data_IF_407428905720
#
_entry.id   IF_407428905720
#
_cell.length_a   1.000
_cell.length_b   1.000
_cell.length_c   1.000
_cell.angle_alpha   90.00
_cell.angle_beta   90.00
_cell.angle_gamma   90.00
#
_symmetry.space_group_name_H-M   'P 1'
#
loop_
_entity.id
_entity.type
_entity.pdbx_description
1 polymer ?
#
# COMPACT_ATOMS: atom_id res chain seq x y z
N UNK A 1 -19.18 22.16 6.39
CA UNK A 1 -19.53 20.82 7.08
C UNK A 1 -18.24 19.99 7.90
N UNK A 2 -17.84 19.60 8.86
CA UNK A 2 -16.23 19.32 9.13
C UNK A 2 -17.35 17.38 9.13
N UNK A 3 -16.96 16.88 7.97
CA UNK A 3 -16.57 15.95 7.75
C UNK A 3 -16.13 15.10 8.91
N UNK A 4 -17.01 14.00 8.86
CA UNK A 4 -16.38 13.33 10.18
C UNK A 4 -15.35 12.42 9.67
N UNK A 5 -14.24 12.56 10.13
CA UNK A 5 -12.70 12.27 10.07
C UNK A 5 -13.10 10.65 10.49
N UNK A 6 -13.09 9.43 9.72
CA UNK A 6 -13.49 8.16 10.38
C UNK A 6 -12.58 7.68 11.43
N UNK A 7 -12.84 7.12 12.21
CA UNK A 7 -11.66 6.52 13.11
C UNK A 7 -10.83 5.78 12.56
N UNK A 8 -11.19 4.95 11.69
CA UNK A 8 -9.92 4.18 10.84
C UNK A 8 -8.86 5.05 10.11
N UNK A 9 -9.19 6.08 9.80
CA UNK A 9 -8.44 6.92 8.96
C UNK A 9 -7.64 7.85 9.51
N UNK A 10 -8.19 7.81 10.87
CA UNK A 10 -6.91 8.31 11.99
C UNK A 10 -6.32 7.27 12.64
N UNK A 11 -6.05 6.31 13.14
CA UNK A 11 -5.54 5.41 13.58
C UNK A 11 -4.91 4.45 12.48
N UNK A 12 -4.89 4.45 10.97
CA UNK A 12 -4.63 4.42 9.71
C UNK A 12 -2.93 5.21 9.84
N UNK A 13 -3.46 6.95 9.52
CA UNK A 13 -2.60 8.10 10.02
C UNK A 13 -1.64 7.93 11.06
N UNK A 14 -1.80 7.74 12.14
CA UNK A 14 -1.12 7.32 13.32
C UNK A 14 -0.27 6.47 12.87
N UNK A 15 -0.72 4.91 12.83
CA UNK A 15 0.59 4.44 12.71
C UNK A 15 1.36 3.98 11.10
N UNK A 16 0.83 4.87 10.48
CA UNK A 16 2.25 5.36 9.32
C UNK A 16 2.96 6.60 9.73
N UNK A 17 2.21 7.20 10.52
CA UNK A 17 3.11 8.59 11.51
C UNK A 17 4.06 8.03 12.11
N UNK A 18 3.86 7.30 13.06
CA UNK A 18 4.70 6.79 14.14
C UNK A 18 5.88 5.93 13.18
N UNK A 19 6.09 5.24 12.42
CA UNK A 19 6.65 4.37 11.51
C UNK A 19 7.38 5.20 11.00
N UNK A 20 7.08 6.55 10.34
CA UNK A 20 7.77 7.41 9.33
C UNK A 20 9.63 7.04 9.38
N UNK A 21 9.93 7.05 10.67
CA UNK A 21 11.75 6.34 10.86
C UNK A 21 11.95 5.40 10.62
N UNK A 22 10.95 4.55 10.70
CA UNK A 22 11.55 3.23 10.44
C UNK A 22 11.16 2.57 9.15
N UNK A 23 10.59 3.14 8.59
CA UNK A 23 10.03 2.83 7.08
C UNK A 23 11.07 2.72 6.16
N UNK A 24 11.99 3.07 5.74
CA UNK A 24 13.22 2.67 4.83
C UNK A 24 14.14 1.46 5.68
N UNK A 25 14.08 1.27 6.58
CA UNK A 25 14.56 -0.24 6.53
C UNK A 25 13.83 -1.34 6.95
N UNK A 26 12.68 -1.14 6.44
CA UNK A 26 11.12 -2.58 6.33
C UNK A 26 10.79 -1.92 4.79
N UNK A 27 10.86 -1.22 4.05
CA UNK A 27 10.75 -0.93 2.53
C UNK A 27 10.65 -2.02 1.52
N UNK A 28 11.53 -3.08 2.14
CA UNK A 28 11.69 -3.80 0.77
C UNK A 28 10.55 -4.67 -0.03
N UNK A 29 9.45 -4.96 0.46
CA UNK A 29 8.44 -4.87 -0.85
C UNK A 29 7.93 -3.91 -0.81
N UNK A 30 7.96 -2.71 -1.04
CA UNK A 30 7.26 -1.40 -1.11
C UNK A 30 8.42 -0.94 -2.64
N UNK A 31 10.06 -1.45 -2.54
CA UNK A 31 10.79 -1.19 -3.45
C UNK A 31 10.48 -2.13 -4.65
N UNK A 32 10.42 -3.35 -4.53
CA UNK A 32 10.67 -4.58 -5.46
C UNK A 32 8.58 -4.17 -5.84
N UNK A 33 8.04 -3.45 -5.62
CA UNK A 33 6.75 -3.77 -6.47
C UNK A 33 6.63 -2.12 -7.00
N UNK A 34 7.42 -1.32 -6.80
CA UNK A 34 7.75 0.26 -7.04
C UNK A 34 8.96 -0.31 -9.04
N UNK A 35 9.95 -1.27 -8.41
CA UNK A 35 10.57 -1.64 -9.32
C UNK A 35 9.69 -1.63 -10.76
N UNK A 36 8.49 -2.88 -10.52
CA UNK A 36 7.60 -3.68 -11.55
C UNK A 36 6.79 -2.68 -11.90
N UNK A 37 6.44 -1.59 -11.01
CA UNK A 37 5.54 -0.69 -11.66
C UNK A 37 6.05 0.40 -12.20
N UNK A 38 7.02 1.08 -12.63
CA UNK A 38 8.16 1.61 -13.18
C UNK A 38 8.29 1.10 -14.22
N UNK A 39 8.76 -0.79 -14.39
CA UNK A 39 8.90 -1.48 -15.86
C UNK A 39 7.42 -0.81 -16.78
N UNK A 40 6.34 -0.91 -16.20
CA UNK A 40 4.95 -0.98 -16.95
C UNK A 40 4.87 0.55 -17.18
N UNK A 41 4.68 1.77 -16.44
CA UNK A 41 4.18 2.98 -16.47
C UNK A 41 4.74 3.80 -17.46
N UNK A 42 4.13 4.85 -18.42
CA UNK A 42 5.01 5.79 -19.01
C UNK A 42 4.46 7.43 -18.92
N UNK A 43 4.88 7.36 -17.45
CA UNK A 43 4.38 8.56 -17.13
C UNK A 43 4.48 9.99 -17.38
N UNK A 44 4.18 11.02 -17.73
CA UNK A 44 3.94 12.18 -18.13
C UNK A 44 3.50 13.17 -16.26
N UNK A 45 3.92 14.21 -16.88
CA UNK A 45 2.99 15.37 -15.57
C UNK A 45 2.39 15.95 -16.10
N UNK A 46 1.62 16.83 -14.73
CA UNK A 46 1.93 16.87 -13.34
C UNK A 46 1.80 15.14 -13.04
N UNK A 47 2.32 14.47 -12.13
CA UNK A 47 2.64 13.31 -11.56
C UNK A 47 1.84 13.38 -10.08
N UNK A 48 0.92 12.44 -9.60
CA UNK A 48 0.73 12.50 -8.40
C UNK A 48 1.06 11.36 -7.76
N UNK A 49 1.64 10.98 -6.84
CA UNK A 49 2.43 9.70 -6.23
C UNK A 49 1.25 10.20 -4.61
N UNK A 50 0.17 8.81 -5.00
CA UNK A 50 -1.18 8.85 -3.94
C UNK A 50 -0.69 7.42 -3.03
N UNK A 51 -0.62 8.33 -1.67
CA UNK A 51 -0.06 7.30 -0.42
C UNK A 51 1.31 7.08 -0.41
N UNK A 52 1.81 8.32 -0.89
CA UNK A 52 3.82 8.25 -0.82
C UNK A 52 4.22 7.72 -0.03
N UNK A 53 4.10 7.78 0.98
CA UNK A 53 4.78 7.98 2.44
C UNK A 53 5.93 8.56 2.28
N UNK A 54 7.29 8.11 2.59
CA UNK A 54 8.10 9.13 2.64
C UNK A 54 8.58 9.24 1.46
N UNK A 55 7.62 9.04 0.21
CA UNK A 55 8.06 9.71 -0.84
C UNK A 55 9.05 8.47 -1.95
N UNK A 56 8.58 8.59 -3.43
CA UNK A 56 9.33 7.55 -4.51
C UNK A 56 10.06 8.70 -4.78
N UNK A 57 11.39 8.05 -5.06
CA UNK A 57 12.01 8.93 -6.42
C UNK A 57 11.87 8.50 -7.94
N UNK A 58 11.17 9.48 -8.54
CA UNK A 58 10.92 9.49 -10.26
C UNK A 58 12.47 9.83 -11.25
N UNK A 59 13.28 10.13 -9.88
CA UNK A 59 14.78 10.16 -10.81
C UNK A 59 15.28 9.39 -12.27
N UNK A 60 14.57 8.23 -12.09
CA UNK A 60 14.62 7.41 -13.59
C UNK A 60 13.57 8.38 -15.13
N UNK A 61 12.77 8.72 -14.66
CA UNK A 61 12.14 9.36 -15.47
C UNK A 61 12.74 11.27 -15.59
N UNK A 62 13.64 10.97 -16.61
CA UNK A 62 14.30 12.78 -16.74
C UNK A 62 13.20 13.64 -17.36
N UNK A 63 11.97 13.39 -17.18
CA UNK A 63 11.16 14.69 -17.87
C UNK A 63 9.95 14.61 -16.53
N UNK A 64 10.15 14.24 -15.51
CA UNK A 64 9.17 13.98 -14.20
C UNK A 64 9.75 15.03 -13.41
N UNK A 65 9.69 16.28 -12.92
CA UNK A 65 9.90 17.28 -12.53
C UNK A 65 8.58 18.08 -11.19
N UNK A 66 7.64 17.98 -11.75
CA UNK A 66 6.03 18.21 -11.47
C UNK A 66 5.47 16.88 -10.57
N UNK A 67 6.05 16.83 -9.14
CA UNK A 67 5.51 15.47 -8.43
C UNK A 67 4.57 16.26 -7.21
N UNK A 68 3.40 15.54 -7.16
CA UNK A 68 2.27 16.47 -6.08
C UNK A 68 2.30 14.73 -5.39
N UNK A 69 2.80 15.05 -4.03
CA UNK A 69 2.91 13.81 -3.26
C UNK A 69 1.68 13.70 -1.89
N UNK A 70 0.73 12.97 -2.04
CA UNK A 70 -0.54 12.71 -1.05
C UNK A 70 -0.20 11.56 -0.29
N UNK A 71 -0.30 12.00 0.98
CA UNK A 71 -0.61 11.23 2.60
C UNK A 71 -1.67 11.19 3.20
N UNK A 72 -1.99 10.31 3.91
CA UNK A 72 -2.74 10.98 4.87
C UNK A 72 -2.10 10.89 6.02
N UNK A 73 -0.94 10.53 6.20
CA UNK A 73 0.14 10.29 7.43
C UNK A 73 0.85 11.77 6.63
N UNK A 74 0.85 12.65 7.92
CA UNK A 74 1.88 13.70 8.46
C UNK A 74 3.22 13.28 8.41
N UNK A 75 3.14 12.33 9.51
CA UNK A 75 4.86 11.57 10.00
C UNK A 75 5.07 10.96 8.85
N UNK A 76 4.71 10.57 7.54
CA UNK A 76 5.33 10.28 5.93
C UNK A 76 5.46 11.60 5.42
N UNK A 77 4.96 12.48 5.46
CA UNK A 77 5.00 13.79 4.68
C UNK A 77 6.14 14.87 5.34
N UNK A 78 6.56 14.68 6.73
CA UNK A 78 7.69 15.49 7.38
C UNK A 78 9.03 14.41 6.66
N UNK A 79 8.89 13.07 6.43
CA UNK A 79 10.22 12.52 5.86
C UNK A 79 9.97 12.63 4.53
N UNK A 80 9.53 12.75 3.51
CA UNK A 80 9.50 13.13 2.00
C UNK A 80 10.13 14.33 2.44
N UNK A 81 9.15 15.38 2.56
CA UNK A 81 10.22 16.67 2.62
C UNK A 81 12.05 17.34 2.90
N UNK A 82 12.38 16.19 3.88
CA UNK A 82 13.65 16.16 3.81
C UNK A 82 14.34 15.88 2.84
N UNK A 83 14.18 14.42 2.31
CA UNK A 83 14.58 13.78 0.79
C UNK A 83 14.17 14.21 -0.31
N UNK A 84 12.78 14.61 -0.10
CA UNK A 84 12.58 15.20 -1.81
C UNK A 84 11.62 17.25 -1.54
N UNK A 85 12.96 17.64 -0.90
CA UNK A 85 12.12 18.76 -0.97
C UNK A 85 11.27 19.76 -1.88
N UNK A 86 11.83 19.32 -3.45
CA UNK A 86 11.02 20.00 -4.45
C UNK A 86 9.57 19.28 -4.82
N UNK A 87 9.20 18.18 -3.88
CA UNK A 87 7.81 17.54 -3.99
C UNK A 87 6.60 18.38 -3.64
N UNK A 88 5.81 18.10 -3.82
CA UNK A 88 4.52 19.12 -3.65
C UNK A 88 4.10 18.36 -2.46
N UNK A 89 3.65 18.33 -1.32
CA UNK A 89 3.55 17.78 -0.27
C UNK A 89 2.24 17.96 0.40
N UNK A 90 0.94 17.26 0.33
CA UNK A 90 -0.48 17.39 0.57
C UNK A 90 -0.86 16.30 1.50
N UNK A 91 -1.16 16.53 2.94
CA UNK A 91 -2.25 15.84 3.43
C UNK A 91 -3.48 15.40 3.72
N UNK A 92 -3.98 14.58 2.96
CA UNK A 92 -5.24 14.21 2.59
C UNK A 92 -5.66 12.43 2.20
N UNK A 93 -6.72 12.32 2.50
CA UNK A 93 -7.39 11.31 1.97
C UNK A 93 -7.60 10.76 0.84
N UNK A 94 -7.06 9.76 -0.07
CA UNK A 94 -6.92 9.34 -0.73
C UNK A 94 -8.46 9.04 -1.74
N UNK A 95 -9.56 8.82 -1.00
CA UNK A 95 -10.81 8.88 -1.17
C UNK A 95 -11.27 10.65 -1.43
N UNK A 96 -11.18 11.37 -1.22
CA UNK A 96 -11.34 12.66 -1.17
C UNK A 96 -9.98 13.98 -1.59
N UNK A 97 -9.74 13.77 -2.73
CA UNK A 97 -8.77 14.44 -2.95
C UNK A 97 -8.69 16.15 -3.03
N UNK A 98 -8.02 16.77 -2.35
CA UNK A 98 -8.25 18.20 -2.69
C UNK A 98 -7.60 19.04 -4.01
N UNK A 99 -7.00 18.07 -5.14
CA UNK A 99 -7.05 18.61 -6.14
C UNK A 99 -8.33 19.17 -7.28
N UNK A 100 -7.59 19.88 -8.37
CA UNK A 100 -8.80 19.77 -9.20
C UNK A 100 -8.97 18.72 -10.32
N UNK A 101 -10.42 18.96 -10.64
CA UNK A 101 -11.16 17.95 -11.87
C UNK A 101 -9.91 18.03 -12.91
N UNK A 102 -9.11 16.81 -13.32
CA UNK A 102 -8.27 16.74 -14.88
C UNK A 102 -7.34 17.82 -14.52
N UNK A 103 -6.86 17.61 -13.66
CA UNK A 103 -5.44 18.57 -13.25
C UNK A 103 -4.25 17.83 -13.15
N UNK A 104 -4.36 16.26 -13.59
CA UNK A 104 -3.13 15.40 -12.97
C UNK A 104 -2.93 14.34 -14.49
N UNK A 105 -1.47 14.57 -15.06
CA UNK A 105 -1.55 13.61 -16.53
C UNK A 105 -1.18 11.83 -15.56
N UNK A 106 -0.52 11.80 -14.60
CA UNK A 106 -0.18 10.49 -14.06
C UNK A 106 -0.53 10.74 -12.72
N UNK A 107 -0.98 9.43 -12.03
CA UNK A 107 -1.48 8.68 -10.99
C UNK A 107 -0.15 7.38 -10.69
N UNK A 108 0.41 7.52 -9.55
CA UNK A 108 0.88 6.27 -9.28
C UNK A 108 0.63 5.63 -7.61
N UNK A 109 0.16 4.67 -7.51
CA UNK A 109 0.37 4.25 -6.22
C UNK A 109 0.67 3.18 -6.03
N UNK A 110 1.89 3.24 -5.11
CA UNK A 110 2.64 1.86 -5.02
C UNK A 110 2.11 0.92 -3.49
N UNK A 111 1.54 0.34 -3.03
CA UNK A 111 0.98 -0.46 -2.37
C UNK A 111 0.69 0.12 -0.79
N UNK A 112 -0.45 1.51 -1.39
CA UNK A 112 -1.01 2.08 -0.60
C UNK A 112 -2.61 1.84 -0.24
N UNK A 113 -3.24 1.52 -1.39
CA UNK A 113 -4.73 1.44 -1.63
C UNK A 113 -5.38 0.87 -0.99
N UNK A 114 -5.02 -0.04 -0.33
CA UNK A 114 -5.43 -1.54 0.39
C UNK A 114 -5.79 -1.05 1.82
N UNK A 115 -5.46 0.36 1.98
CA UNK A 115 -5.47 0.80 3.53
C UNK A 115 -6.75 1.64 3.08
N UNK A 116 -7.37 1.85 2.47
CA UNK A 116 -8.74 2.59 1.90
C UNK A 116 -9.74 1.68 2.62
N UNK A 117 -10.40 2.16 3.21
CA UNK A 117 -12.08 1.72 3.73
C UNK A 117 -12.62 1.63 2.31
N UNK A 118 -12.80 2.59 1.10
CA UNK A 118 -13.75 2.08 0.33
C UNK A 118 -12.55 2.64 -0.82
N UNK A 119 -12.30 1.49 -1.70
CA UNK A 119 -11.13 1.70 -2.88
C UNK A 119 -12.13 2.06 -3.65
N UNK A 120 -13.17 1.69 -4.16
CA UNK A 120 -13.81 2.55 -5.34
C UNK A 120 -13.80 3.73 -5.24
N UNK A 121 -13.88 4.58 -4.10
CA UNK A 121 -13.56 5.99 -3.84
C UNK A 121 -12.41 6.29 -3.98
N UNK A 122 -11.45 5.78 -3.99
CA UNK A 122 -10.03 6.12 -4.00
C UNK A 122 -9.82 6.36 -5.44
N UNK A 123 -9.87 5.21 -6.13
CA UNK A 123 -10.25 4.86 -7.71
C UNK A 123 -11.13 5.89 -8.87
N UNK A 124 -12.42 6.48 -8.09
CA UNK A 124 -13.46 7.59 -8.37
C UNK A 124 -12.93 8.78 -8.31
N UNK A 125 -11.99 8.79 -7.00
CA UNK A 125 -11.10 10.33 -7.10
C UNK A 125 -9.98 9.85 -7.55
N UNK A 126 -9.21 9.39 -8.13
CA UNK A 126 -8.47 9.46 -9.17
C UNK A 126 -8.64 9.56 -10.33
N UNK A 127 -9.45 8.84 -10.67
CA UNK A 127 -10.46 9.57 -12.06
C UNK A 127 -10.74 10.50 -12.43
N UNK A 128 -11.34 11.21 -10.76
CA UNK A 128 -11.86 12.71 -11.08
C UNK A 128 -10.80 14.05 -11.93
N UNK A 129 -9.18 13.30 -10.88
CA UNK A 129 -8.30 14.09 -10.94
C UNK A 129 -7.70 14.00 -12.12
N UNK A 130 -7.35 12.78 -13.25
CA UNK A 130 -6.92 12.47 -13.81
C UNK A 130 -7.11 13.57 -14.96
N UNK A 131 -6.66 13.91 -16.36
CA UNK A 131 -6.68 14.25 -17.34
C UNK A 131 -7.62 13.15 -18.42
N UNK A 132 -8.12 13.63 -19.18
CA UNK A 132 -8.87 12.30 -20.44
C UNK A 132 -7.80 11.89 -20.81
N UNK A 133 -7.06 10.66 -21.17
CA UNK A 133 -6.23 10.04 -21.55
C UNK A 133 -5.05 9.86 -20.50
N UNK A 134 -4.92 10.32 -19.16
CA UNK A 134 -4.53 10.26 -18.23
C UNK A 134 -3.99 8.57 -17.61
N UNK A 135 -2.79 8.67 -17.21
CA UNK A 135 -2.29 7.04 -16.92
C UNK A 135 -2.60 6.96 -15.46
N UNK A 136 -3.28 5.58 -14.89
CA UNK A 136 -3.58 5.23 -13.34
C UNK A 136 -2.39 4.42 -13.71
N UNK A 137 -1.51 3.59 -12.38
CA UNK A 137 -0.20 2.83 -11.96
C UNK A 137 -0.55 2.87 -11.28
N UNK A 138 -0.94 1.32 -10.32
CA UNK A 138 -0.96 1.01 -9.41
C UNK A 138 -0.60 -0.63 -8.83
N UNK A 139 -0.19 -0.30 -7.61
CA UNK A 139 0.09 -1.50 -6.76
C UNK A 139 -0.45 -2.08 -5.60
N UNK A 140 -1.41 -3.20 -5.36
CA UNK A 140 -2.44 -3.09 -4.04
C UNK A 140 -1.90 -4.68 -3.65
N UNK A 141 -2.15 -4.63 -2.46
CA UNK A 141 -1.81 -6.14 -1.80
C UNK A 141 -3.46 -6.45 -1.74
N UNK A 142 -3.19 -8.08 -2.25
CA UNK A 142 -4.26 -8.54 -2.54
C UNK A 142 -4.53 -9.92 -2.08
N UNK A 143 -5.55 -10.76 -2.26
CA UNK A 143 -6.08 -11.72 -0.91
C UNK A 143 -5.27 -13.02 -0.91
N UNK A 144 -5.08 -13.87 -0.12
CA UNK A 144 -4.04 -14.91 -0.17
C UNK A 144 -2.79 -14.34 -0.02
N UNK A 145 -2.15 -12.81 0.33
CA UNK A 145 -1.54 -12.33 1.19
C UNK A 145 -0.83 -12.84 2.68
N UNK A 146 0.25 -12.76 2.69
CA UNK A 146 0.61 -13.45 4.20
C UNK A 146 0.16 -14.17 4.82
N UNK A 147 -0.12 -15.73 3.93
CA UNK A 147 -0.54 -16.68 4.36
C UNK A 147 -0.21 -17.05 5.66
N UNK A 148 1.48 -17.31 5.57
CA UNK A 148 2.37 -17.81 6.57
C UNK A 148 1.83 -17.36 7.91
N UNK A 149 1.33 -16.32 8.04
CA UNK A 149 0.61 -15.91 9.27
C UNK A 149 -0.50 -16.15 10.01
N UNK A 150 -1.56 -16.48 8.73
CA UNK A 150 -2.66 -17.20 8.38
C UNK A 150 -2.50 -18.66 9.22
N UNK A 151 -1.44 -19.51 8.60
CA UNK A 151 -0.93 -20.70 9.28
C UNK A 151 -0.62 -20.69 10.47
N UNK A 152 -0.05 -19.90 11.23
CA UNK A 152 0.51 -19.65 12.59
C UNK A 152 -0.96 -19.23 13.23
N UNK A 153 -2.24 -19.15 12.92
CA UNK A 153 -3.46 -18.47 13.36
C UNK A 153 -3.08 -17.09 14.12
N UNK A 154 -2.32 -16.20 13.32
CA UNK A 154 -2.23 -14.80 13.73
C UNK A 154 -3.44 -13.66 12.48
N UNK A 155 -3.77 -12.83 13.26
CA UNK A 155 -4.93 -11.71 12.49
C UNK A 155 -3.39 -11.27 11.34
N UNK A 156 -4.39 -11.74 10.15
CA UNK A 156 -3.84 -10.61 9.20
C UNK A 156 -5.23 -10.43 8.47
N UNK A 157 -4.83 -8.56 8.20
CA UNK A 157 -6.06 -8.05 6.96
C UNK A 157 -6.57 -8.99 5.83
N UNK A 158 -7.96 -8.68 5.75
CA UNK A 158 -8.94 -9.15 4.83
C UNK A 158 -8.19 -8.21 3.21
N UNK A 159 -7.29 -8.59 2.31
CA UNK A 159 -7.65 -8.42 1.24
C UNK A 159 -8.52 -8.14 0.36
N UNK A 160 -8.71 -7.47 -0.60
CA UNK A 160 -9.51 -7.55 -1.57
C UNK A 160 -8.95 -9.02 -2.77
N UNK A 161 -9.44 -9.64 -3.35
CA UNK A 161 -9.47 -10.17 -4.33
C UNK A 161 -9.32 -9.16 -5.76
N UNK A 162 -8.16 -9.99 -6.71
CA UNK A 162 -8.25 -9.51 -8.15
C UNK A 162 -9.27 -8.80 -8.43
N UNK A 163 -10.69 -9.82 -8.44
CA UNK A 163 -11.32 -9.60 -9.18
C UNK A 163 -12.33 -8.13 -8.23
N UNK A 164 -12.33 -8.24 -7.28
CA UNK A 164 -12.83 -7.52 -6.08
C UNK A 164 -12.28 -5.98 -6.60
N UNK A 165 -10.79 -5.73 -6.85
CA UNK A 165 -10.04 -4.71 -7.13
C UNK A 165 -10.51 -4.46 -8.42
N UNK A 166 -11.15 -5.33 -9.50
CA UNK A 166 -10.92 -5.11 -10.56
C UNK A 166 -12.69 -4.08 -11.14
N UNK A 167 -13.17 -4.71 -10.22
CA UNK A 167 -14.64 -4.10 -10.01
C UNK A 167 -14.76 -2.60 -9.57
N UNK A 168 -13.54 -2.29 -8.95
CA UNK A 168 -13.31 -1.00 -8.35
C UNK A 168 -13.51 0.07 -9.35
N UNK A 169 -13.43 -0.48 -10.68
CA UNK A 169 -13.01 0.52 -11.74
C UNK A 169 -14.28 0.28 -13.44
N UNK A 170 -15.01 1.53 -13.10
CA UNK A 170 -16.16 1.41 -13.89
C UNK A 170 -15.96 1.04 -15.53
N UNK A 171 -15.62 0.61 -15.88
CA UNK A 171 -15.63 0.01 -17.65
C UNK A 171 -15.92 1.49 -18.46
N UNK A 172 -16.80 1.96 -18.11
CA UNK A 172 -17.26 3.26 -18.72
C UNK A 172 -15.87 4.64 -18.84
N UNK A 173 -15.49 4.52 -17.58
CA UNK A 173 -14.78 5.51 -17.65
C UNK A 173 -13.33 5.24 -17.37
N UNK A 174 -12.73 4.16 -17.77
CA UNK A 174 -11.16 3.25 -17.50
C UNK A 174 -11.08 2.55 -18.90
N UNK A 175 -10.21 2.28 -19.25
CA UNK A 175 -9.37 1.44 -19.70
C UNK A 175 -8.64 0.34 -19.21
N UNK A 176 -9.11 -0.33 -18.93
CA UNK A 176 -8.02 -1.19 -18.40
C UNK A 176 -6.93 -1.68 -19.26
N UNK A 177 -5.48 -1.32 -19.00
CA UNK A 177 -4.62 -2.09 -20.11
C UNK A 177 -3.57 -3.38 -19.93
N UNK A 178 -3.86 -3.16 -18.61
CA UNK A 178 -3.30 -4.32 -18.23
C UNK A 178 -3.56 -4.60 -16.07
N UNK A 179 -3.71 -5.57 -16.14
CA UNK A 179 -4.00 -5.93 -14.92
C UNK A 179 -2.77 -7.51 -14.69
N UNK A 180 -2.37 -8.01 -13.39
CA UNK A 180 -1.78 -9.15 -12.90
C UNK A 180 -1.24 -8.97 -12.06
N UNK A 181 -1.42 -10.36 -11.17
CA UNK A 181 -1.54 -10.65 -9.73
C UNK A 181 -0.08 -11.32 -9.42
N UNK A 182 0.52 -11.02 -8.88
CA UNK A 182 2.22 -11.27 -8.62
C UNK A 182 2.57 -11.98 -7.12
N UNK A 183 2.86 -13.06 -7.01
CA UNK A 183 3.06 -13.67 -5.49
C UNK A 183 5.01 -13.03 -5.32
N UNK A 184 5.11 -12.15 -4.50
CA UNK A 184 6.78 -11.15 -4.47
C UNK A 184 6.54 -11.80 -2.67
N UNK A 185 7.76 -12.82 -2.65
CA UNK A 185 8.06 -13.75 -0.96
C UNK A 185 9.47 -12.64 -0.77
N UNK A 186 9.19 -12.21 0.32
CA UNK A 186 10.78 -11.87 1.06
C UNK A 186 11.42 -12.40 2.68
N UNK A 187 12.32 -12.89 2.55
CA UNK A 187 13.04 -13.73 3.57
C UNK A 187 13.43 -12.87 4.77
N UNK A 188 13.45 -13.69 5.93
CA UNK A 188 14.11 -13.05 6.90
C UNK A 188 14.42 -13.73 7.58
N UNK A 189 15.48 -13.60 8.46
CA UNK A 189 17.02 -14.04 9.15
C UNK A 189 15.88 -14.92 10.69
N UNK A 190 14.99 -13.93 10.96
CA UNK A 190 14.42 -14.57 11.97
C UNK A 190 12.97 -14.17 12.16
N UNK A 191 12.15 -15.03 12.91
CA UNK A 191 10.44 -14.35 13.03
C UNK A 191 10.05 -12.80 13.74
N UNK A 192 11.43 -12.47 14.36
CA UNK A 192 10.63 -11.01 15.41
C UNK A 192 11.55 -10.11 14.16
N UNK A 193 12.46 -10.23 13.31
CA UNK A 193 12.27 -9.77 12.09
C UNK A 193 11.57 -9.52 11.34
N UNK A 194 10.87 -10.62 10.97
CA UNK A 194 9.97 -11.30 9.48
C UNK A 194 8.41 -9.65 10.22
N UNK A 195 8.12 -10.02 11.40
CA UNK A 195 6.85 -9.51 12.43
C UNK A 195 7.54 -7.67 12.31
N UNK A 196 8.86 -7.53 12.23
CA UNK A 196 9.43 -6.04 12.66
C UNK A 196 9.24 -5.25 11.30
N UNK A 197 9.30 -6.25 10.42
CA UNK A 197 9.11 -5.90 8.88
C UNK A 197 7.88 -4.91 8.64
N UNK A 198 6.34 -5.80 9.31
CA UNK A 198 4.86 -5.08 8.91
C UNK A 198 5.10 -3.84 10.07
N UNK A 199 5.62 -4.39 10.94
CA UNK A 199 5.45 -3.05 11.91
C UNK A 199 6.17 -1.86 11.91
N UNK A 200 7.46 -2.05 11.14
CA UNK A 200 8.22 -1.02 10.60
C UNK A 200 7.68 0.02 9.51
N UNK A 201 7.03 -1.01 8.61
CA UNK A 201 6.52 0.17 7.68
C UNK A 201 4.30 0.50 8.06
N UNK A 202 4.26 0.65 9.27
CA UNK A 202 3.27 1.20 9.77
C UNK A 202 1.91 0.12 9.42
N UNK A 203 2.22 -1.01 8.62
CA UNK A 203 1.52 -2.30 8.08
C UNK A 203 0.52 -3.05 9.24
N UNK A 204 1.01 -2.51 10.64
CA UNK A 204 0.26 -3.53 11.26
C UNK A 204 -1.08 -3.22 11.59
N UNK A 205 -1.71 -4.97 11.83
CA UNK A 205 -3.16 -4.91 11.81
C UNK A 205 -3.96 -4.17 12.53
N UNK A 206 -5.19 -3.58 11.81
CA UNK A 206 -5.98 -2.99 12.60
C UNK A 206 -6.90 -3.71 12.61
N UNK A 207 -7.84 -4.63 14.20
CA UNK A 207 -8.22 -5.03 15.05
C UNK A 207 -9.24 -4.34 14.31
N UNK A 208 -10.20 -4.78 13.31
CA UNK A 208 -11.07 -5.01 12.84
C UNK A 208 -11.68 -6.11 13.56
N UNK A 209 -12.51 -5.75 14.78
CA UNK A 209 -13.50 -6.89 15.17
C UNK A 209 -14.52 -7.63 14.48
N UNK A 210 -13.68 -8.30 13.26
CA UNK A 210 -14.55 -9.55 12.83
C UNK A 210 -15.03 -10.68 13.62
N UNK A 211 -16.35 -10.25 13.67
CA UNK A 211 -17.38 -11.40 14.26
C UNK A 211 -17.10 -13.14 13.47
N UNK A 212 -15.92 -13.46 13.61
CA UNK A 212 -16.03 -14.43 12.38
C UNK A 212 -14.99 -15.41 13.63
N UNK A 213 -15.83 -17.04 14.02
CA UNK A 213 -15.51 -17.69 15.32
C UNK A 213 -14.27 -18.18 14.91
N UNK A 214 -12.75 -17.71 14.56
CA UNK A 214 -11.40 -17.95 14.57
C UNK A 214 -10.89 -17.94 16.06
N UNK A 215 -10.43 -19.07 16.36
CA UNK A 215 -9.74 -19.00 17.88
C UNK A 215 -8.20 -18.49 17.34
N UNK A 216 -8.26 -17.55 17.36
CA UNK A 216 -6.78 -16.50 17.08
C UNK A 216 -5.90 -16.82 18.52
N UNK A 217 -4.47 -17.33 18.18
CA UNK A 217 -3.62 -17.64 18.91
C UNK A 217 -3.56 -16.35 20.33
N UNK A 218 -4.09 -16.91 21.31
CA UNK A 218 -3.85 -15.33 22.40
C UNK A 218 -2.73 -15.87 23.07
N UNK A 219 -1.11 -15.09 23.30
CA UNK A 219 0.12 -15.29 23.35
C UNK A 219 -0.21 -14.95 24.80
N UNK A 220 -0.54 -16.27 25.82
CA UNK A 220 -0.45 -15.78 27.35
C UNK A 220 1.18 -15.87 27.93
N UNK A 221 1.92 -16.05 27.40
CA UNK A 221 3.40 -16.08 28.49
C UNK A 221 4.50 -16.73 27.22
N UNK A 222 6.08 -16.69 27.69
CA UNK A 222 7.49 -17.44 26.94
C UNK A 222 6.34 -19.01 26.16
N UNK A 223 6.04 -19.90 27.25
CA UNK A 223 5.84 -20.66 26.57
C UNK A 223 5.16 -20.97 25.27
N UNK A 224 3.80 -20.03 25.31
CA UNK A 224 3.04 -19.79 23.47
C UNK A 224 4.25 -18.94 22.48
N UNK A 225 4.40 -18.48 23.55
CA UNK A 225 5.62 -17.34 22.27
C UNK A 225 6.52 -18.42 21.30
N UNK A 226 7.15 -19.20 22.79
CA UNK A 226 8.23 -20.53 21.66
C UNK A 226 7.86 -21.52 21.13
N UNK A 227 6.35 -21.71 20.83
CA UNK A 227 6.04 -22.98 20.75
C UNK A 227 5.48 -22.51 19.23
N UNK A 228 5.07 -20.63 19.01
CA UNK A 228 5.03 -19.74 17.70
C UNK A 228 6.34 -20.15 17.16
N UNK A 229 7.29 -19.84 17.39
CA UNK A 229 8.20 -19.48 17.09
C UNK A 229 9.39 -20.85 16.32
N UNK A 230 8.88 -22.28 16.94
CA UNK A 230 8.92 -22.87 16.79
C UNK A 230 7.98 -23.70 15.34
N UNK A 231 7.09 -23.41 15.40
CA UNK A 231 6.37 -23.57 14.23
C UNK A 231 6.49 -22.87 13.19
N UNK A 232 7.03 -21.78 13.00
CA UNK A 232 7.46 -20.66 11.96
C UNK A 232 8.53 -21.26 11.51
N UNK A 233 9.48 -21.87 12.42
CA UNK A 233 10.75 -22.24 11.64
C UNK A 233 10.15 -23.29 11.25
N UNK A 234 9.32 -23.84 11.05
CA UNK A 234 9.17 -25.26 10.11
C UNK A 234 8.94 -25.05 8.61
N UNK A 235 8.46 -23.55 8.54
CA UNK A 235 8.10 -22.80 7.03
C UNK A 235 9.83 -22.22 6.76
N UNK A 236 11.02 -22.79 7.21
CA UNK A 236 12.35 -22.03 6.98
C UNK A 236 12.36 -22.74 5.81
N UNK A 237 13.07 -21.45 4.53
CA UNK A 237 13.88 -22.02 3.12
C UNK A 237 15.21 -21.88 3.58
N UNK A 238 15.89 -22.18 2.66
CA UNK A 238 17.25 -21.60 2.21
C UNK A 238 17.75 -20.13 2.92
N UNK A 239 16.73 -19.07 2.20
CA UNK A 239 17.07 -17.80 1.91
C UNK A 239 16.72 -17.14 3.51
N UNK A 240 15.80 -17.92 4.13
CA UNK A 240 15.01 -17.17 5.65
C UNK A 240 13.71 -18.08 5.62
N UNK A 241 12.89 -17.25 6.75
CA UNK A 241 11.43 -17.23 6.88
C UNK A 241 11.01 -16.74 5.91
N UNK A 242 9.90 -17.39 5.26
CA UNK A 242 9.68 -16.48 3.76
C UNK A 242 8.34 -15.90 4.56
N UNK A 243 8.02 -14.49 3.96
CA UNK A 243 6.74 -14.06 4.07
C UNK A 243 6.30 -13.45 2.28
N UNK A 244 5.05 -14.24 2.33
CA UNK A 244 4.62 -14.18 0.90
C UNK A 244 3.23 -13.18 0.49
N UNK A 245 3.87 -12.11 0.00
CA UNK A 245 2.65 -10.81 -0.49
C UNK A 245 1.89 -11.20 -1.87
N UNK A 246 0.52 -11.23 -2.21
CA UNK A 246 0.18 -11.24 -3.39
C UNK A 246 -0.10 -9.62 -3.99
N UNK A 247 0.38 -9.41 -5.12
CA UNK A 247 0.29 -8.08 -5.19
C UNK A 247 -0.11 -7.98 -6.88
N UNK A 248 -1.09 -7.22 -6.64
CA UNK A 248 -1.99 -6.86 -7.99
C UNK A 248 -1.94 -5.66 -8.67
N UNK A 249 -0.77 -5.75 -9.51
CA UNK A 249 -0.42 -4.56 -10.49
C UNK A 249 -1.45 -4.41 -11.81
N UNK A 250 -2.07 -3.05 -11.54
CA UNK A 250 -2.96 -2.24 -12.78
C UNK A 250 -2.21 -1.37 -13.59
N UNK A 251 -2.51 -1.39 -14.66
CA UNK A 251 -2.07 -0.41 -15.59
C UNK A 251 -3.30 0.46 -15.75
N UNK A 252 -4.20 1.43 -16.14
CA UNK A 252 -5.38 1.51 -16.56
C UNK A 252 -5.23 3.00 -17.12
N UNK A 253 -6.07 3.45 -18.11
CA UNK A 253 -6.07 4.71 -18.40
C UNK A 253 -7.69 5.48 -19.17
N UNK A 254 -7.54 6.91 -18.03
CA UNK A 254 -9.58 7.42 -18.25
C UNK A 254 -9.47 7.65 -19.60
N UNK A 255 -10.72 7.59 -20.09
CA UNK A 255 -11.31 7.39 -20.65
C UNK A 255 -12.33 8.54 -21.48
N UNK A 256 -13.19 9.21 -20.17
CA UNK A 256 -13.83 10.15 -20.24
C UNK A 256 -14.00 11.19 -19.17
#
# INVERSE_FOLDING_TARGET
MKTAVNQLNIDVANRFSAAASSYHSHDILQRIAAKHLFELMRPTQPLLDLGCGPGTSFTCFNHIDDVICVDIAQGMLRSLKKDFPAYKALCADAQNLPLLDASIATVYSNVALQWCKNLELAVTEANRVLQIGGEFNASIVAENSLYQLSDLRLNVNRFKSEAEILNCFNQDDWQIEQIETRAITVYFDDFKSLLQSIKGVGASTVEVKSQLNQRHVTLRGRGDWQKLLNKAELSRAPEGLPLTYNISFIKARKTR
#
